data_IF_778253382308
#
_entry.id   IF_778253382308
#
_cell.length_a   1.000
_cell.length_b   1.000
_cell.length_c   1.000
_cell.angle_alpha   90.00
_cell.angle_beta   90.00
_cell.angle_gamma   90.00
#
_symmetry.space_group_name_H-M   'P 1'
#
loop_
_entity.id
_entity.type
_entity.pdbx_description
1 polymer ?
#
# COMPACT_ATOMS: atom_id res chain seq x y z
N UNK A 1 15.15 3.65 2.67
CA UNK A 1 14.53 2.86 3.35
C UNK A 1 13.13 3.17 3.88
N UNK A 2 12.65 2.20 3.05
CA UNK A 2 11.13 2.53 3.21
C UNK A 2 10.68 1.54 4.17
N UNK A 3 10.22 2.88 5.09
CA UNK A 3 9.21 2.62 6.50
C UNK A 3 7.87 2.15 6.31
N UNK A 4 7.22 1.74 7.12
CA UNK A 4 5.85 1.06 7.41
C UNK A 4 5.18 2.00 7.41
N UNK A 5 5.73 3.64 8.00
CA UNK A 5 4.92 4.76 7.78
C UNK A 5 4.88 5.07 6.48
N UNK A 6 5.79 5.05 5.90
CA UNK A 6 6.53 5.75 4.09
C UNK A 6 5.29 4.97 3.42
N UNK A 7 4.40 3.57 3.93
CA UNK A 7 3.62 2.81 2.86
C UNK A 7 2.12 3.65 3.01
N UNK A 8 1.87 3.36 4.30
CA UNK A 8 0.65 3.91 5.16
C UNK A 8 0.30 4.98 4.54
N UNK A 9 1.37 6.36 4.33
CA UNK A 9 1.33 7.54 3.84
C UNK A 9 0.72 7.63 2.33
N UNK A 10 1.20 6.71 1.87
CA UNK A 10 1.27 6.54 0.26
C UNK A 10 0.19 6.87 -0.46
N UNK A 11 0.17 7.54 -1.63
CA UNK A 11 -1.05 7.97 -2.02
C UNK A 11 -1.06 7.46 -3.49
N UNK A 12 -1.32 6.53 -4.04
CA UNK A 12 -1.36 6.26 -5.45
C UNK A 12 -1.70 7.01 -6.22
N UNK A 13 -1.80 7.48 -7.92
CA UNK A 13 -2.64 8.31 -8.77
C UNK A 13 -3.12 7.42 -9.06
N UNK A 14 -4.89 7.16 -9.76
CA UNK A 14 -5.21 6.44 -10.58
C UNK A 14 -5.06 6.36 -11.94
N UNK A 15 -5.53 5.29 -12.71
CA UNK A 15 -5.15 5.28 -14.07
C UNK A 15 -6.76 4.65 -14.36
N UNK A 16 -6.57 4.91 -15.49
CA UNK A 16 -7.20 3.72 -16.57
C UNK A 16 -6.78 2.53 -16.97
N UNK A 17 -7.24 1.13 -16.28
CA UNK A 17 -6.98 0.20 -16.89
C UNK A 17 -5.53 0.08 -15.40
N UNK A 18 -6.03 0.65 -14.38
CA UNK A 18 -5.25 0.27 -13.21
C UNK A 18 -5.42 -0.71 -12.29
N UNK A 19 -4.21 -1.07 -11.23
CA UNK A 19 -5.12 -2.24 -10.08
C UNK A 19 -6.45 -1.38 -9.25
N UNK A 20 -7.04 -2.46 -8.93
CA UNK A 20 -8.24 -2.33 -8.20
C UNK A 20 -7.52 -1.32 -6.47
N UNK A 21 -7.64 -0.35 -6.49
CA UNK A 21 -7.91 0.79 -4.80
C UNK A 21 -7.86 -0.41 -4.38
N UNK A 22 -9.30 -0.84 -3.82
CA UNK A 22 -9.36 -2.08 -2.57
C UNK A 22 -8.32 -3.06 -2.54
N UNK A 23 -8.22 -3.84 -3.63
CA UNK A 23 -7.48 -5.05 -3.74
C UNK A 23 -6.03 -4.43 -3.41
N UNK A 24 -5.31 -3.39 -3.97
CA UNK A 24 -3.76 -3.06 -3.29
C UNK A 24 -3.77 -2.64 -1.85
N UNK A 25 -5.03 -1.81 -1.30
CA UNK A 25 -4.71 -1.44 0.02
C UNK A 25 -4.95 -2.58 0.97
N UNK A 26 -5.69 -3.82 0.94
CA UNK A 26 -5.84 -4.65 1.06
C UNK A 26 -3.53 -5.59 1.31
N UNK A 27 -3.63 -5.54 0.41
CA UNK A 27 -2.00 -6.30 0.30
C UNK A 27 -1.37 -5.40 1.14
N UNK A 28 -0.80 -3.72 0.67
CA UNK A 28 -0.42 -3.01 1.56
C UNK A 28 -0.73 -3.57 3.23
N UNK A 29 -1.86 -3.45 3.64
CA UNK A 29 -2.51 -3.93 5.18
C UNK A 29 -1.58 -5.15 5.07
N UNK A 30 -1.08 -6.04 4.61
CA UNK A 30 -0.27 -7.22 5.13
C UNK A 30 0.80 -6.80 5.21
N UNK A 31 1.47 -6.11 4.48
CA UNK A 31 3.17 -5.32 4.14
C UNK A 31 3.23 -4.65 5.61
N UNK A 32 2.30 -3.95 5.70
CA UNK A 32 2.72 -2.92 7.14
C UNK A 32 2.49 -3.86 8.19
N UNK A 33 1.87 -4.76 8.24
CA UNK A 33 1.82 -6.27 9.58
C UNK A 33 3.13 -6.71 9.58
N UNK A 34 3.78 -7.42 8.42
CA UNK A 34 5.15 -8.26 8.57
C UNK A 34 6.24 -6.46 8.51
N UNK A 35 6.14 -5.55 7.91
CA UNK A 35 6.98 -4.52 8.56
C UNK A 35 7.40 -4.07 9.83
N UNK A 36 6.28 -4.26 10.52
CA UNK A 36 5.84 -4.27 11.99
C UNK A 36 6.05 -5.04 12.96
N UNK A 37 7.10 -6.50 12.78
CA UNK A 37 7.24 -7.19 13.68
C UNK A 37 8.29 -7.00 13.67
#
# INVERSE_FOLDING_TARGET
MLSAEDIVNKQFKTKRDGYDPDDVDDFLDEVVKELRR
#
